data_IF_272426336347
#
_entry.id   IF_272426336347
#
_cell.length_a   1.000
_cell.length_b   1.000
_cell.length_c   1.000
_cell.angle_alpha   90.00
_cell.angle_beta   90.00
_cell.angle_gamma   90.00
#
_symmetry.space_group_name_H-M   'P 1'
#
loop_
_entity.id
_entity.type
_entity.pdbx_description
1 polymer ?
#
# COMPACT_ATOMS: atom_id res chain seq x y z
N UNK A 1 3.89 33.86 -51.56
CA UNK A 1 4.19 32.84 -52.79
C UNK A 1 4.53 31.97 -51.61
N UNK A 2 3.65 31.08 -51.67
CA UNK A 2 4.19 29.30 -50.86
C UNK A 2 4.70 28.73 -52.44
N UNK A 3 5.74 27.96 -51.60
CA UNK A 3 6.89 26.90 -52.77
C UNK A 3 6.07 25.96 -53.35
N UNK A 4 6.46 25.49 -54.60
CA UNK A 4 5.76 24.79 -55.07
C UNK A 4 5.97 22.83 -53.93
N UNK A 5 6.73 23.57 -53.48
CA UNK A 5 7.69 22.27 -52.29
C UNK A 5 6.38 21.94 -50.95
N UNK A 6 6.04 23.41 -50.89
CA UNK A 6 5.46 23.87 -49.23
C UNK A 6 3.83 23.43 -49.96
N UNK A 7 3.37 23.61 -51.07
CA UNK A 7 2.34 23.24 -52.26
C UNK A 7 1.72 21.65 -52.06
N UNK A 8 2.64 20.91 -52.48
CA UNK A 8 2.81 19.69 -52.68
C UNK A 8 2.42 18.72 -51.73
N UNK A 9 3.29 19.70 -50.30
CA UNK A 9 3.80 18.76 -48.71
C UNK A 9 2.37 18.85 -47.92
N UNK A 10 1.76 20.30 -48.09
CA UNK A 10 0.23 20.33 -47.97
C UNK A 10 -0.74 19.80 -48.31
N UNK A 11 -0.65 19.41 -49.68
CA UNK A 11 -1.54 18.57 -50.46
C UNK A 11 -1.22 16.85 -50.38
N UNK A 12 -0.18 16.53 -49.92
CA UNK A 12 -0.18 15.26 -49.61
C UNK A 12 -0.88 15.33 -48.23
N UNK A 13 -0.47 15.95 -47.15
CA UNK A 13 -1.40 16.41 -45.46
C UNK A 13 -2.97 16.00 -45.92
N UNK A 14 -3.37 16.78 -46.82
CA UNK A 14 -4.80 16.50 -47.18
C UNK A 14 -5.50 15.42 -47.24
N UNK A 15 -4.41 14.98 -48.54
CA UNK A 15 -4.93 13.62 -48.94
C UNK A 15 -4.96 12.23 -47.90
N UNK A 16 -3.85 12.90 -46.76
CA UNK A 16 -3.80 11.96 -45.72
C UNK A 16 -4.94 12.04 -44.72
N UNK A 17 -4.72 13.16 -44.12
CA UNK A 17 -6.45 13.42 -43.31
C UNK A 17 -7.72 13.08 -44.09
N UNK A 18 -7.69 13.11 -45.34
CA UNK A 18 -9.15 12.92 -46.66
C UNK A 18 -8.91 11.47 -46.23
N UNK A 19 -7.75 11.07 -46.48
CA UNK A 19 -8.27 9.21 -46.62
C UNK A 19 -8.21 8.75 -44.91
N UNK A 20 -8.19 9.42 -44.10
CA UNK A 20 -8.42 8.96 -42.45
C UNK A 20 -9.87 9.66 -42.23
N UNK A 21 -10.50 10.40 -42.15
CA UNK A 21 -11.69 10.78 -42.69
C UNK A 21 -12.91 9.85 -43.31
N UNK A 22 -12.28 9.33 -44.25
CA UNK A 22 -13.28 8.55 -45.00
C UNK A 22 -12.93 6.87 -45.10
N UNK A 23 -11.86 6.94 -43.74
CA UNK A 23 -11.60 5.27 -43.64
C UNK A 23 -12.51 4.43 -42.59
N UNK A 24 -13.10 2.96 -43.17
CA UNK A 24 -13.43 2.53 -42.64
C UNK A 24 -12.37 2.17 -41.36
N UNK A 25 -12.94 1.05 -40.24
CA UNK A 25 -12.45 1.03 -39.30
C UNK A 25 -11.02 0.28 -39.29
N UNK A 26 -11.27 -1.12 -40.24
CA UNK A 26 -10.27 -1.74 -40.94
C UNK A 26 -8.51 -0.78 -41.37
N UNK A 27 -8.96 0.24 -41.97
CA UNK A 27 -8.24 0.75 -42.83
C UNK A 27 -7.72 1.92 -41.39
N UNK A 28 -8.39 2.60 -40.73
CA UNK A 28 -8.24 3.40 -39.90
C UNK A 28 -7.30 2.84 -38.58
N UNK A 29 -7.06 1.33 -38.87
CA UNK A 29 -6.25 0.58 -37.68
C UNK A 29 -4.59 0.27 -38.66
N UNK A 30 -4.98 0.33 -40.14
CA UNK A 30 -3.48 -0.04 -40.43
C UNK A 30 -2.73 1.47 -40.47
N UNK A 31 -3.43 2.43 -40.56
CA UNK A 31 -3.12 4.00 -40.80
C UNK A 31 -2.27 4.31 -39.29
N UNK A 32 -3.32 3.59 -38.53
CA UNK A 32 -2.47 3.92 -37.05
C UNK A 32 -1.05 3.09 -36.77
N UNK A 33 -1.34 1.42 -37.28
CA UNK A 33 -0.07 0.72 -37.03
C UNK A 33 1.17 1.41 -38.01
N UNK A 34 1.08 1.83 -39.56
CA UNK A 34 2.07 2.41 -40.04
C UNK A 34 2.69 3.56 -39.35
N UNK A 35 1.44 4.51 -39.08
CA UNK A 35 1.79 5.96 -38.13
C UNK A 35 2.67 5.70 -36.64
N UNK A 36 2.22 4.68 -35.49
CA UNK A 36 2.93 4.04 -34.93
C UNK A 36 4.72 4.04 -35.29
N UNK A 37 4.76 2.73 -36.42
CA UNK A 37 6.19 2.33 -36.57
C UNK A 37 6.95 3.22 -37.59
N UNK A 38 6.52 4.08 -38.08
CA UNK A 38 7.17 5.82 -38.84
C UNK A 38 7.19 6.82 -37.54
N UNK A 39 6.70 6.83 -36.98
CA UNK A 39 6.76 8.05 -35.98
C UNK A 39 7.01 7.79 -34.44
N UNK A 40 7.40 6.69 -34.14
CA UNK A 40 7.84 6.44 -32.67
C UNK A 40 9.05 6.83 -32.49
N UNK A 41 9.51 8.17 -31.03
CA UNK A 41 10.42 8.59 -31.18
C UNK A 41 11.06 9.73 -31.28
N UNK A 42 10.28 10.01 -32.49
CA UNK A 42 10.35 11.60 -33.01
C UNK A 42 9.92 12.58 -32.31
N UNK A 43 10.94 13.84 -32.46
CA UNK A 43 10.35 14.61 -31.68
C UNK A 43 9.77 15.76 -32.17
N UNK A 44 8.89 16.75 -31.54
CA UNK A 44 7.88 17.27 -31.91
C UNK A 44 8.36 18.81 -33.69
N UNK A 45 9.69 19.01 -33.74
CA UNK A 45 9.69 19.21 -35.04
C UNK A 45 10.08 18.63 -35.96
N UNK A 46 10.73 17.14 -35.84
CA UNK A 46 10.06 15.84 -37.01
C UNK A 46 8.50 15.68 -37.10
N UNK A 47 8.05 15.41 -36.03
CA UNK A 47 6.47 15.19 -36.50
C UNK A 47 5.91 16.57 -37.15
N UNK A 48 5.95 17.55 -37.40
CA UNK A 48 5.39 19.24 -38.21
C UNK A 48 6.45 18.83 -39.34
N UNK A 49 7.46 18.37 -39.27
CA UNK A 49 7.96 18.28 -40.85
C UNK A 49 7.66 17.53 -41.49
N UNK A 50 7.47 15.88 -40.64
CA UNK A 50 6.56 15.16 -41.48
C UNK A 50 5.17 15.16 -42.01
N UNK A 51 3.98 16.09 -41.33
CA UNK A 51 2.66 16.89 -41.67
C UNK A 51 2.73 17.93 -41.82
N UNK A 52 3.69 18.41 -42.24
CA UNK A 52 4.05 19.68 -43.05
C UNK A 52 3.28 20.83 -42.51
N UNK A 53 3.66 21.02 -41.07
CA UNK A 53 3.01 21.65 -39.95
C UNK A 53 1.74 21.40 -39.30
N UNK A 54 1.19 20.53 -40.06
CA UNK A 54 -0.23 20.28 -39.35
C UNK A 54 -0.46 18.64 -38.71
N UNK A 55 0.60 18.27 -37.87
CA UNK A 55 0.84 16.90 -37.03
C UNK A 55 -0.79 17.17 -36.08
N UNK A 56 -0.70 18.66 -35.37
CA UNK A 56 -1.97 18.48 -34.68
C UNK A 56 -3.45 18.65 -35.43
N UNK A 57 -3.59 18.27 -36.36
CA UNK A 57 -5.03 18.13 -37.24
C UNK A 57 -5.07 16.92 -37.19
N UNK A 58 -4.10 15.71 -37.35
CA UNK A 58 -4.05 14.43 -37.49
C UNK A 58 -4.17 13.88 -35.76
N UNK A 59 -3.83 15.01 -34.90
CA UNK A 59 -3.86 14.36 -33.31
C UNK A 59 -5.16 14.47 -32.93
N UNK A 60 -6.07 15.39 -32.91
CA UNK A 60 -7.54 16.30 -32.79
C UNK A 60 -8.33 14.74 -33.63
N UNK A 61 -7.78 14.37 -34.85
CA UNK A 61 -8.69 13.92 -35.38
C UNK A 61 -8.78 12.36 -34.84
N UNK A 62 -7.63 11.59 -34.19
CA UNK A 62 -7.37 10.33 -33.60
C UNK A 62 -8.26 10.53 -32.20
N UNK A 63 -8.21 11.74 -31.50
CA UNK A 63 -8.35 11.77 -30.03
C UNK A 63 -9.86 11.95 -30.13
N UNK A 64 -10.61 12.41 -31.51
CA UNK A 64 -11.86 12.75 -31.47
C UNK A 64 -12.59 10.74 -31.96
N UNK A 65 -11.80 10.23 -32.28
CA UNK A 65 -12.09 9.34 -32.88
C UNK A 65 -11.91 8.25 -31.51
N UNK A 66 -11.10 8.69 -30.62
CA UNK A 66 -11.16 7.78 -29.53
C UNK A 66 -12.31 7.94 -28.92
N UNK A 67 -12.85 9.35 -28.46
CA UNK A 67 -14.07 9.88 -27.83
C UNK A 67 -15.08 9.32 -28.21
N UNK A 68 -15.12 8.48 -29.64
CA UNK A 68 -16.35 8.26 -30.45
C UNK A 68 -16.69 6.58 -29.49
N UNK A 69 -14.97 6.07 -29.65
CA UNK A 69 -15.49 4.32 -29.87
C UNK A 69 -14.75 3.98 -28.40
N UNK A 70 -14.07 4.52 -27.31
CA UNK A 70 -13.89 3.66 -26.48
C UNK A 70 -14.90 2.94 -25.35
N UNK A 71 -16.07 3.15 -25.67
CA UNK A 71 -17.20 2.72 -24.80
C UNK A 71 -17.55 1.10 -25.65
N UNK A 72 -16.67 0.94 -26.64
CA UNK A 72 -16.76 -0.07 -27.76
C UNK A 72 -15.54 -1.17 -26.93
N UNK A 73 -14.76 -0.56 -26.31
CA UNK A 73 -13.83 -1.44 -26.07
C UNK A 73 -12.56 -2.21 -26.64
N UNK A 74 -12.80 -1.96 -28.45
CA UNK A 74 -12.46 -2.40 -29.57
C UNK A 74 -11.17 -1.68 -30.33
N UNK A 75 -9.50 -2.27 -29.87
CA UNK A 75 -8.63 -1.51 -30.64
C UNK A 75 -7.77 -0.04 -30.42
N UNK A 76 -8.43 0.01 -29.05
CA UNK A 76 -8.02 1.14 -28.05
C UNK A 76 -6.12 1.37 -28.34
N UNK A 77 -5.68 0.35 -27.76
CA UNK A 77 -4.20 0.73 -27.47
C UNK A 77 -3.45 1.37 -28.66
N UNK A 78 -3.47 0.86 -30.33
CA UNK A 78 -2.95 1.82 -31.33
C UNK A 78 -3.24 3.27 -31.38
N UNK A 79 -4.68 3.38 -30.94
CA UNK A 79 -4.96 4.93 -30.76
C UNK A 79 -4.59 5.40 -29.79
N UNK A 80 -4.53 4.74 -28.34
CA UNK A 80 -3.57 5.48 -26.99
C UNK A 80 -2.66 5.83 -27.64
N UNK A 81 -1.64 4.47 -27.89
CA UNK A 81 -0.22 4.37 -28.28
C UNK A 81 0.04 5.35 -29.00
N UNK A 82 -0.80 6.10 -30.40
CA UNK A 82 -0.65 7.32 -31.48
C UNK A 82 -0.53 8.41 -30.48
N UNK A 83 -1.47 8.86 -29.77
CA UNK A 83 -1.88 9.96 -29.03
C UNK A 83 -0.66 9.62 -28.07
N UNK A 84 0.11 9.00 -27.69
CA UNK A 84 1.29 8.97 -26.84
C UNK A 84 2.45 9.45 -27.50
N UNK A 85 2.67 9.16 -28.36
CA UNK A 85 3.74 9.59 -29.24
C UNK A 85 3.59 11.25 -29.71
N UNK A 86 2.58 12.16 -29.87
CA UNK A 86 2.21 12.99 -29.84
C UNK A 86 2.70 13.87 -28.57
N UNK A 87 1.81 13.17 -27.36
CA UNK A 87 2.31 13.60 -25.84
C UNK A 87 3.78 13.69 -25.52
N UNK A 88 4.28 12.84 -25.99
CA UNK A 88 6.36 12.45 -25.43
C UNK A 88 6.84 13.30 -26.22
N UNK A 89 6.34 14.24 -27.48
CA UNK A 89 6.86 14.70 -28.21
C UNK A 89 7.48 15.99 -27.38
N UNK A 90 8.97 16.01 -26.88
CA UNK A 90 9.67 17.10 -26.32
C UNK A 90 8.96 18.54 -26.52
N UNK A 91 8.88 19.24 -27.41
CA UNK A 91 9.13 20.50 -27.48
C UNK A 91 7.86 21.38 -27.90
N UNK A 92 6.50 20.74 -27.60
CA UNK A 92 5.72 21.58 -27.49
C UNK A 92 4.31 21.39 -26.76
N UNK A 93 4.37 22.00 -25.53
CA UNK A 93 2.64 21.78 -24.94
C UNK A 93 1.80 21.75 -26.09
N UNK A 94 1.76 22.00 -27.05
CA UNK A 94 0.32 22.45 -28.12
C UNK A 94 -0.14 21.21 -28.33
N UNK A 95 0.49 20.03 -28.31
CA UNK A 95 -0.44 18.97 -28.87
C UNK A 95 -1.06 18.61 -27.45
N UNK A 96 -0.64 18.58 -26.16
CA UNK A 96 -1.50 18.41 -24.89
C UNK A 96 -1.90 19.34 -25.05
N UNK A 97 -2.18 20.39 -24.99
CA UNK A 97 -3.47 21.47 -24.88
C UNK A 97 -4.19 21.27 -26.10
N UNK A 98 -4.11 21.04 -27.61
CA UNK A 98 -4.98 20.20 -27.91
C UNK A 98 -5.96 19.15 -27.02
N UNK A 99 -4.93 18.19 -27.24
CA UNK A 99 -5.67 17.13 -26.31
C UNK A 99 -6.49 17.31 -25.51
N UNK A 100 -6.04 17.39 -23.95
CA UNK A 100 -6.89 18.50 -22.89
C UNK A 100 -8.49 19.31 -23.61
N UNK A 101 -8.29 20.22 -24.79
CA UNK A 101 -9.36 20.70 -24.99
C UNK A 101 -10.12 19.98 -25.53
N UNK A 102 -10.07 18.87 -26.57
CA UNK A 102 -10.99 17.97 -26.66
C UNK A 102 -11.78 16.99 -25.40
N UNK A 103 -11.37 17.25 -24.21
CA UNK A 103 -11.22 16.37 -22.74
C UNK A 103 -10.87 14.76 -23.10
N UNK A 104 -10.11 15.17 -23.62
CA UNK A 104 -8.77 13.63 -23.74
C UNK A 104 -8.64 13.09 -21.90
N UNK A 105 -8.39 13.84 -20.91
CA UNK A 105 -8.33 13.31 -19.79
C UNK A 105 -9.63 12.39 -19.34
N UNK A 106 -10.29 13.46 -19.26
CA UNK A 106 -11.52 12.97 -19.01
C UNK A 106 -11.81 11.36 -19.66
N UNK A 107 -11.89 10.83 -20.45
CA UNK A 107 -11.83 9.96 -21.35
C UNK A 107 -10.53 9.25 -21.31
N UNK A 108 -9.34 9.09 -20.86
CA UNK A 108 -8.55 8.43 -20.37
C UNK A 108 -8.90 7.91 -18.92
N UNK A 109 -9.64 8.34 -17.93
CA UNK A 109 -9.56 8.38 -16.22
C UNK A 109 -11.50 7.16 -16.60
N UNK A 110 -11.98 7.58 -17.83
CA UNK A 110 -13.08 6.87 -18.08
C UNK A 110 -13.01 5.69 -18.97
N UNK A 111 -12.03 5.48 -19.46
CA UNK A 111 -11.53 3.87 -19.73
C UNK A 111 -10.76 2.95 -18.71
N UNK A 112 -10.34 3.90 -17.70
CA UNK A 112 -10.01 2.89 -16.45
C UNK A 112 -11.25 2.43 -15.41
N UNK A 113 -12.47 3.04 -15.83
CA UNK A 113 -13.99 2.14 -14.99
C UNK A 113 -14.17 1.51 -16.12
N UNK A 114 -14.27 1.11 -16.95
CA UNK A 114 -14.98 0.70 -18.25
C UNK A 114 -14.88 -0.87 -18.12
N UNK A 115 -15.26 -2.15 -17.59
CA UNK A 115 -14.81 -3.31 -17.16
C UNK A 115 -14.59 -4.66 -18.86
N UNK A 116 -15.83 -3.52 -19.78
CA UNK A 116 -15.04 -4.32 -21.37
C UNK A 116 -13.88 -4.33 -21.80
N UNK A 117 -13.05 -3.04 -21.55
CA UNK A 117 -11.78 -2.77 -22.10
C UNK A 117 -10.37 -3.55 -20.95
N UNK A 118 -9.96 -4.08 -22.08
CA UNK A 118 -8.74 -4.83 -21.73
C UNK A 118 -7.72 -4.52 -21.28
N UNK A 119 -7.08 -5.01 -20.29
CA UNK A 119 -5.77 -4.43 -19.44
C UNK A 119 -5.12 -3.70 -19.74
N UNK A 120 -4.58 -4.30 -21.24
CA UNK A 120 -3.88 -3.28 -21.99
C UNK A 120 -3.95 -2.07 -22.22
N UNK A 121 -5.04 -1.97 -22.97
CA UNK A 121 -5.61 -0.57 -23.06
C UNK A 121 -5.50 0.59 -21.87
N UNK A 122 -5.82 -0.42 -20.51
CA UNK A 122 -5.82 0.79 -19.31
C UNK A 122 -4.71 0.90 -18.98
N UNK A 123 -4.14 0.04 -19.68
CA UNK A 123 -2.26 0.49 -19.11
C UNK A 123 -1.98 1.48 -19.78
N UNK A 124 -2.39 1.37 -21.32
CA UNK A 124 -1.41 2.30 -22.25
C UNK A 124 -2.71 3.71 -21.48
N UNK A 125 -3.67 3.86 -21.00
CA UNK A 125 -4.17 5.15 -20.27
C UNK A 125 -3.39 5.55 -19.29
N UNK A 126 -2.99 4.73 -18.48
CA UNK A 126 -1.98 4.87 -17.71
C UNK A 126 -0.98 5.99 -17.77
N UNK A 127 -0.36 5.09 -18.68
CA UNK A 127 0.63 5.49 -19.43
C UNK A 127 0.92 7.13 -19.72
N UNK A 128 -0.48 7.26 -20.44
CA UNK A 128 -0.52 8.84 -21.16
C UNK A 128 -0.51 9.46 -19.71
N UNK A 129 -1.69 9.31 -18.54
CA UNK A 129 -1.51 9.99 -17.71
C UNK A 129 -0.65 10.18 -16.74
N UNK A 130 0.64 9.43 -17.03
CA UNK A 130 2.02 9.73 -16.14
C UNK A 130 2.58 10.86 -16.92
N UNK A 131 2.33 10.67 -19.02
CA UNK A 131 3.08 11.52 -19.05
C UNK A 131 2.43 12.89 -19.13
N UNK A 132 1.18 13.01 -19.00
CA UNK A 132 0.32 14.20 -18.78
C UNK A 132 0.99 14.91 -17.35
N UNK A 133 0.95 13.86 -16.44
CA UNK A 133 1.05 14.59 -14.86
C UNK A 133 2.36 14.85 -14.79
N UNK A 134 3.42 14.37 -15.50
CA UNK A 134 4.85 14.87 -15.41
C UNK A 134 5.50 15.81 -16.05
N UNK A 135 4.90 16.61 -17.00
CA UNK A 135 4.53 17.58 -17.95
C UNK A 135 4.19 18.86 -16.71
N UNK A 136 4.02 19.11 -15.72
CA UNK A 136 3.94 19.91 -14.40
C UNK A 136 2.41 20.06 -13.87
N UNK A 137 2.69 20.87 -12.47
CA UNK A 137 2.06 20.90 -11.44
C UNK A 137 0.35 20.66 -12.09
N UNK A 138 -0.24 21.98 -13.08
CA UNK A 138 -1.52 22.29 -13.40
C UNK A 138 -1.59 21.29 -14.19
N UNK A 139 -1.26 20.23 -14.41
CA UNK A 139 -1.52 18.80 -15.20
C UNK A 139 -2.42 17.53 -14.17
N UNK A 140 -1.14 17.55 -12.92
CA UNK A 140 -1.30 16.59 -12.07
C UNK A 140 -2.96 17.35 -11.36
N UNK A 141 -3.18 18.41 -11.29
CA UNK A 141 -4.41 19.47 -10.42
C UNK A 141 -5.33 18.77 -11.11
N UNK A 142 -5.14 18.57 -12.64
CA UNK A 142 -6.42 18.54 -13.72
C UNK A 142 -6.92 17.06 -13.50
N UNK A 143 -5.70 16.20 -13.23
CA UNK A 143 -6.31 14.97 -13.27
C UNK A 143 -6.94 14.96 -12.01
N UNK A 144 -6.21 15.12 -11.28
CA UNK A 144 -7.20 15.18 -9.49
C UNK A 144 -8.71 15.82 -9.52
N UNK A 145 -9.14 16.86 -10.06
CA UNK A 145 -9.90 17.72 -10.32
C UNK A 145 -10.85 16.76 -11.01
N UNK A 146 -11.19 15.83 -12.32
CA UNK A 146 -11.44 15.28 -12.89
C UNK A 146 -12.01 13.99 -12.49
N UNK A 147 -11.83 14.01 -10.42
CA UNK A 147 -12.09 12.77 -10.05
C UNK A 147 -11.09 11.24 -10.29
N UNK A 148 -9.85 11.52 -10.87
CA UNK A 148 -8.83 11.09 -11.22
C UNK A 148 -8.32 9.90 -10.52
N UNK A 149 -8.38 10.89 -9.02
CA UNK A 149 -7.97 9.69 -7.97
C UNK A 149 -8.15 8.94 -7.76
N UNK A 150 -9.76 8.74 -7.46
CA UNK A 150 -10.44 7.72 -7.37
C UNK A 150 -10.61 6.85 -8.41
N UNK A 151 -10.91 7.28 -9.63
CA UNK A 151 -10.92 6.00 -10.75
C UNK A 151 -9.44 5.14 -10.78
N UNK A 152 -8.45 6.18 -10.53
CA UNK A 152 -6.82 5.09 -10.37
C UNK A 152 -6.70 4.25 -9.49
N UNK A 153 -7.37 5.04 -8.18
CA UNK A 153 -7.37 4.01 -7.09
C UNK A 153 -8.30 3.01 -7.30
N UNK A 154 -9.30 2.87 -7.48
CA UNK A 154 -10.02 1.87 -8.36
C UNK A 154 -9.75 0.87 -8.93
N UNK A 155 -9.15 1.24 -10.47
CA UNK A 155 -8.46 0.64 -10.64
C UNK A 155 -6.98 -0.22 -10.81
N UNK A 156 -6.41 0.36 -9.68
CA UNK A 156 -4.86 -0.39 -9.02
C UNK A 156 -5.41 -2.08 -8.06
N UNK A 157 -6.88 -1.68 -7.26
CA UNK A 157 -7.25 -2.35 -6.92
C UNK A 157 -8.25 -3.64 -7.72
N UNK A 158 -8.83 -3.25 -8.70
CA UNK A 158 -9.19 -4.37 -9.77
C UNK A 158 -8.28 -4.81 -10.88
N UNK A 159 -7.17 -4.36 -10.82
CA UNK A 159 -6.37 -4.74 -11.92
C UNK A 159 -5.56 -5.90 -11.41
N UNK A 160 -5.42 -6.96 -12.41
CA UNK A 160 -4.61 -8.58 -11.94
C UNK A 160 -3.24 -8.25 -12.72
N UNK A 161 -3.07 -7.35 -13.45
CA UNK A 161 -1.20 -7.48 -13.96
C UNK A 161 -0.92 -7.01 -13.09
N UNK A 162 0.70 -7.69 -12.03
CA UNK A 162 1.39 -6.69 -11.51
C UNK A 162 2.19 -5.82 -12.39
N UNK A 163 2.74 -5.70 -13.49
CA UNK A 163 3.33 -4.89 -14.09
C UNK A 163 2.44 -3.63 -14.38
N UNK A 164 0.66 -3.79 -14.59
CA UNK A 164 -0.30 -2.36 -13.95
C UNK A 164 -0.14 -1.69 -13.39
N UNK A 165 -0.31 -2.31 -11.89
CA UNK A 165 -0.62 -2.19 -10.81
C UNK A 165 0.74 -1.26 -10.38
N UNK A 166 1.96 -1.70 -10.85
CA UNK A 166 3.57 -1.11 -10.79
C UNK A 166 3.19 0.32 -11.61
N UNK A 167 2.49 0.38 -12.64
CA UNK A 167 2.43 1.62 -13.35
C UNK A 167 1.49 2.76 -12.82
N UNK A 168 0.14 2.10 -12.15
CA UNK A 168 -0.56 2.96 -11.40
C UNK A 168 0.24 3.53 -10.40
N UNK A 169 1.19 2.38 -9.60
CA UNK A 169 1.76 3.56 -8.48
C UNK A 169 2.58 4.20 -8.74
N UNK A 170 2.93 4.09 -9.76
CA UNK A 170 3.82 5.10 -10.40
C UNK A 170 3.19 6.54 -10.79
N UNK A 171 2.31 6.59 -11.24
CA UNK A 171 1.25 7.88 -11.56
C UNK A 171 0.64 7.81 -9.73
N UNK A 172 0.46 7.45 -8.88
CA UNK A 172 -0.19 8.22 -7.55
C UNK A 172 0.82 8.55 -6.89
N UNK A 173 2.08 8.14 -6.96
CA UNK A 173 3.43 8.86 -6.57
C UNK A 173 3.76 10.15 -7.44
N UNK A 174 3.64 10.10 -8.23
CA UNK A 174 3.44 11.24 -9.33
C UNK A 174 2.94 12.55 -9.07
N UNK A 175 1.54 11.84 -8.52
CA UNK A 175 0.44 12.81 -8.73
C UNK A 175 0.70 13.67 -6.89
N UNK A 176 0.90 12.54 -6.02
CA UNK A 176 1.58 13.31 -4.47
C UNK A 176 2.40 14.22 -5.10
N UNK A 177 3.51 13.77 -5.12
CA UNK A 177 4.73 15.53 -5.56
C UNK A 177 4.25 16.56 -6.09
N UNK A 178 4.39 17.19 -5.07
CA UNK A 178 4.41 18.79 -6.16
C UNK A 178 3.05 19.34 -6.39
N UNK A 179 2.54 18.49 -5.81
CA UNK A 179 0.82 18.82 -5.85
C UNK A 179 -0.07 19.34 -4.66
N UNK A 180 0.49 20.17 -3.57
CA UNK A 180 -0.10 20.55 -2.64
C UNK A 180 -1.51 20.70 -2.70
N UNK A 181 -2.23 21.33 -3.42
CA UNK A 181 -3.66 21.47 -3.62
C UNK A 181 -4.38 20.46 -3.29
N UNK A 182 -3.85 19.12 -4.08
CA UNK A 182 -4.62 18.01 -3.92
C UNK A 182 -3.77 16.75 -3.44
N UNK A 183 -2.80 16.45 -2.53
CA UNK A 183 -1.66 15.58 -2.01
C UNK A 183 -2.67 15.26 -0.82
N UNK A 184 -3.51 16.09 -0.23
CA UNK A 184 -4.44 15.12 0.59
C UNK A 184 -5.47 14.48 0.18
N UNK A 185 -6.19 14.09 -0.98
CA UNK A 185 -7.00 13.65 -1.54
C UNK A 185 -6.65 12.72 -1.91
N UNK A 186 -5.26 12.35 -2.85
CA UNK A 186 -4.50 11.30 -2.72
C UNK A 186 -4.24 10.53 -1.81
N UNK A 187 -3.70 11.52 -0.81
CA UNK A 187 -3.45 10.39 0.55
C UNK A 187 -4.76 10.08 1.09
N UNK A 188 -5.70 10.78 1.07
CA UNK A 188 -7.08 9.48 1.60
C UNK A 188 -7.53 8.83 0.82
N UNK A 189 -7.34 8.45 -0.39
CA UNK A 189 -7.73 7.88 -1.88
C UNK A 189 -6.78 6.37 -1.66
N UNK A 190 -5.76 6.70 -1.50
CA UNK A 190 -4.53 5.76 -1.31
C UNK A 190 -5.04 4.55 0.56
N UNK A 191 -5.26 5.63 1.44
CA UNK A 191 -5.90 4.92 2.43
C UNK A 191 -7.38 3.88 2.47
N UNK A 192 -8.25 4.43 1.24
CA UNK A 192 -9.34 3.65 0.60
C UNK A 192 -9.42 2.82 0.16
N UNK A 193 -8.30 2.42 -0.53
CA UNK A 193 -8.02 1.29 -1.08
C UNK A 193 -7.20 0.26 -0.07
N UNK A 194 -6.36 0.26 1.24
CA UNK A 194 -6.25 -0.84 2.00
C UNK A 194 -6.94 -2.17 2.28
N UNK A 195 -8.43 -1.22 1.80
CA UNK A 195 -9.15 -3.05 2.06
C UNK A 195 -9.42 -3.51 1.11
N UNK A 196 -8.63 -3.61 -0.38
CA UNK A 196 -9.16 -3.89 -1.57
C UNK A 196 -8.50 -5.65 -1.28
N UNK A 197 -9.15 -6.51 -2.23
CA UNK A 197 -8.64 -8.36 -2.33
C UNK A 197 -7.16 -8.14 -3.06
N UNK A 198 -6.66 -7.14 -3.09
CA UNK A 198 -5.66 -7.49 -3.96
C UNK A 198 -4.08 -7.50 -3.25
N UNK A 199 -3.28 -8.15 -2.65
CA UNK A 199 -2.14 -8.02 -1.82
C UNK A 199 -1.29 -7.40 -2.88
N UNK A 200 -0.96 -7.66 -3.92
CA UNK A 200 0.19 -6.72 -4.31
C UNK A 200 -0.21 -5.16 -4.44
N UNK A 201 -1.65 -4.87 -4.75
CA UNK A 201 -2.37 -3.63 -4.42
C UNK A 201 -2.18 -3.37 -3.12
N UNK A 202 -2.04 -4.00 -2.37
CA UNK A 202 -2.32 -3.27 -0.69
C UNK A 202 -0.85 -3.11 -0.49
N UNK A 203 0.03 -3.79 -1.13
CA UNK A 203 1.60 -3.49 -0.61
C UNK A 203 1.86 -2.35 -1.66
N UNK A 204 1.68 -2.05 -2.49
CA UNK A 204 2.08 -0.62 -3.61
C UNK A 204 1.13 0.22 -2.59
N UNK A 205 0.60 0.28 -2.19
CA UNK A 205 -0.76 1.56 -1.43
C UNK A 205 -0.06 2.02 0.17
N UNK A 206 0.42 0.41 0.27
CA UNK A 206 0.99 0.78 1.89
C UNK A 206 2.25 1.64 1.52
N UNK A 207 3.33 1.24 0.33
CA UNK A 207 4.49 1.66 0.06
C UNK A 207 4.52 3.37 -0.36
N UNK A 208 3.40 3.56 -1.38
CA UNK A 208 2.99 4.81 -1.51
C UNK A 208 2.57 5.90 -0.46
N UNK A 209 1.95 5.15 0.62
CA UNK A 209 1.26 5.63 1.59
C UNK A 209 2.41 6.58 2.37
N UNK A 210 3.50 5.38 2.91
CA UNK A 210 4.69 5.91 3.79
C UNK A 210 5.47 7.02 2.45
N UNK A 211 5.59 7.16 1.28
CA UNK A 211 6.24 7.86 0.83
C UNK A 211 5.33 9.32 0.57
N UNK A 212 3.93 9.06 0.75
CA UNK A 212 2.84 10.48 1.07
C UNK A 212 2.79 11.18 1.94
N UNK A 213 3.22 10.22 3.08
CA UNK A 213 2.95 10.62 4.49
C UNK A 213 3.92 11.79 4.79
N UNK A 214 5.29 11.14 4.47
CA UNK A 214 6.46 12.39 4.09
C UNK A 214 6.61 13.93 3.74
N UNK A 215 5.50 13.80 2.60
CA UNK A 215 4.75 14.76 1.77
C UNK A 215 3.70 15.78 2.43
N UNK A 216 3.27 14.93 3.07
CA UNK A 216 2.08 15.68 3.08
C UNK A 216 1.91 16.15 4.65
N UNK A 217 2.73 15.83 5.61
CA UNK A 217 3.44 15.93 6.58
C UNK A 217 2.33 15.93 8.34
N UNK A 218 0.97 15.45 7.80
CA UNK A 218 -0.13 15.55 8.70
C UNK A 218 -0.83 13.87 8.27
N UNK A 219 -1.47 13.36 9.30
CA UNK A 219 -2.33 12.07 9.35
C UNK A 219 -3.76 12.38 9.00
N UNK A 220 -4.54 11.53 8.58
CA UNK A 220 -5.77 11.26 8.70
C UNK A 220 -6.09 10.09 9.64
N UNK A 221 -7.32 10.30 10.46
CA UNK A 221 -7.71 9.26 11.29
C UNK A 221 -8.04 8.18 11.42
N UNK A 222 -8.50 7.85 9.99
CA UNK A 222 -9.11 7.10 9.28
C UNK A 222 -7.80 5.88 8.96
N UNK A 223 -6.74 6.60 9.01
CA UNK A 223 -5.45 5.53 8.32
C UNK A 223 -5.23 4.62 9.92
N UNK A 224 -5.33 4.46 10.94
CA UNK A 224 -5.13 3.90 11.74
C UNK A 224 -6.11 2.42 11.66
N UNK A 225 -7.40 2.42 11.65
CA UNK A 225 -7.98 1.44 11.86
C UNK A 225 -7.84 0.57 10.55
N UNK A 226 -7.95 1.15 9.66
CA UNK A 226 -7.24 0.65 8.29
C UNK A 226 -5.91 -0.25 8.37
N UNK A 227 -4.98 0.83 8.88
CA UNK A 227 -3.49 -0.14 8.82
C UNK A 227 -3.63 -1.11 10.16
N UNK A 228 -4.34 -0.88 11.09
CA UNK A 228 -4.68 -2.32 11.71
C UNK A 228 -5.12 -3.23 11.00
N UNK A 229 -6.54 -3.00 10.62
CA UNK A 229 -6.79 -4.00 10.10
C UNK A 229 -6.30 -4.97 8.57
N UNK A 230 -5.13 -4.61 8.14
CA UNK A 230 -4.29 -4.87 7.35
C UNK A 230 -3.29 -6.19 7.84
N UNK A 231 -2.92 -5.77 9.39
CA UNK A 231 -1.94 -6.79 9.78
C UNK A 231 -3.19 -7.88 10.14
N UNK A 232 -4.59 -8.48 9.68
CA UNK A 232 -5.04 -8.95 9.39
C UNK A 232 -5.19 -10.30 8.27
N UNK A 233 -4.00 -9.92 7.40
CA UNK A 233 -3.36 -10.69 5.86
C UNK A 233 -2.76 -11.71 6.53
N UNK A 234 -2.71 -12.90 5.47
CA UNK A 234 -2.02 -14.16 5.29
C UNK A 234 -0.62 -13.79 4.50
N UNK A 235 -0.76 -12.66 3.76
CA UNK A 235 0.73 -11.61 3.49
C UNK A 235 1.52 -11.71 3.45
N UNK A 236 2.63 -12.13 4.45
CA UNK A 236 3.85 -11.74 4.74
C UNK A 236 4.60 -10.48 4.43
N UNK A 237 4.55 -10.33 3.06
CA UNK A 237 5.10 -8.66 2.68
C UNK A 237 3.60 -7.51 2.94
N UNK A 238 2.79 -7.50 2.60
CA UNK A 238 1.59 -6.70 3.17
C UNK A 238 2.13 -6.49 4.26
N UNK A 239 1.93 -7.58 5.21
CA UNK A 239 2.22 -7.38 6.97
C UNK A 239 3.38 -6.46 6.97
N UNK A 240 4.22 -6.65 6.40
CA UNK A 240 5.82 -6.37 6.52
C UNK A 240 5.84 -4.82 5.94
N UNK A 241 5.03 -4.31 5.16
CA UNK A 241 4.92 -2.98 4.82
C UNK A 241 4.04 -2.25 5.85
N UNK A 242 2.81 -2.96 6.33
CA UNK A 242 1.81 -2.25 7.09
C UNK A 242 2.74 -2.10 8.28
N UNK A 243 3.54 -2.63 8.55
CA UNK A 243 4.72 -2.88 10.19
C UNK A 243 4.95 -1.03 9.69
N UNK A 244 5.98 -1.48 8.58
CA UNK A 244 6.99 -0.31 8.09
C UNK A 244 6.18 1.30 8.11
N UNK A 245 5.04 0.98 7.92
CA UNK A 245 4.54 2.40 7.91
C UNK A 245 3.65 2.92 9.28
N UNK A 246 3.70 1.80 10.44
CA UNK A 246 3.38 2.11 11.41
C UNK A 246 4.09 2.76 12.37
N UNK A 247 5.79 1.95 12.09
CA UNK A 247 6.86 2.77 12.44
C UNK A 247 7.20 4.34 12.23
N UNK A 248 7.10 4.95 11.25
CA UNK A 248 6.40 6.14 10.19
C UNK A 248 5.55 6.88 11.18
N UNK A 249 4.51 6.25 11.46
CA UNK A 249 2.93 6.77 11.73
C UNK A 249 2.87 7.42 13.21
N UNK A 250 4.01 6.65 14.12
CA UNK A 250 4.14 7.07 15.59
C UNK A 250 4.49 7.91 15.71
N UNK A 251 5.23 8.85 15.03
CA UNK A 251 5.90 10.35 14.93
C UNK A 251 4.72 11.24 14.94
N UNK A 252 3.68 10.62 14.32
CA UNK A 252 2.67 11.74 14.34
C UNK A 252 1.53 11.67 15.52
N UNK A 253 0.39 12.54 14.99
CA UNK A 253 -1.02 12.95 15.82
C UNK A 253 -1.55 11.00 16.09
N UNK A 254 -1.33 10.44 15.56
CA UNK A 254 -2.24 9.32 15.29
C UNK A 254 -1.54 8.11 16.22
N UNK A 255 -0.38 8.90 16.69
CA UNK A 255 0.44 7.66 17.38
C UNK A 255 -0.16 6.81 18.90
N UNK A 256 -1.03 8.10 19.60
CA UNK A 256 -1.75 7.23 20.61
C UNK A 256 -2.97 6.12 20.63
N UNK A 257 -3.84 6.94 19.39
CA UNK A 257 -4.77 6.00 18.86
C UNK A 257 -3.82 4.28 18.85
N UNK A 258 -2.56 4.60 17.85
CA UNK A 258 -2.73 3.67 16.72
C UNK A 258 -2.19 2.52 18.13
N UNK A 259 -0.99 3.42 19.08
CA UNK A 259 -0.93 2.37 20.38
C UNK A 259 -1.90 1.74 20.97
N UNK A 260 -2.68 2.08 21.39
CA UNK A 260 -4.37 1.58 21.54
C UNK A 260 -4.76 0.74 21.05
N UNK A 261 -4.70 0.87 20.04
CA UNK A 261 -5.10 0.07 18.33
C UNK A 261 -4.45 -1.41 19.07
N UNK A 262 -3.23 -1.27 18.55
CA UNK A 262 -1.88 -2.68 18.98
C UNK A 262 -2.42 -3.17 20.10
N UNK A 263 -2.53 -2.52 21.05
CA UNK A 263 -2.66 -2.84 22.44
C UNK A 263 -4.48 -3.58 22.53
N UNK A 264 -5.47 -3.37 22.33
CA UNK A 264 -6.62 -4.27 21.95
C UNK A 264 -6.44 -5.10 20.84
N UNK A 265 -5.48 -5.40 19.75
CA UNK A 265 -5.49 -6.73 19.11
C UNK A 265 -5.03 -7.88 20.03
N UNK A 266 -3.96 -7.46 21.16
CA UNK A 266 -3.78 -8.62 21.71
C UNK A 266 -4.97 -9.38 22.25
N UNK A 267 -6.18 -8.69 22.56
CA UNK A 267 -7.50 -9.60 23.55
C UNK A 267 -8.00 -9.16 22.65
N UNK A 268 -8.24 -9.85 21.69
CA UNK A 268 -9.81 -9.73 20.45
C UNK A 268 -10.92 -10.36 21.29
N UNK A 269 -12.23 -9.78 21.11
CA UNK A 269 -13.18 -9.97 21.96
C UNK A 269 -13.80 -11.37 21.26
N UNK A 270 -13.86 -12.09 22.31
CA UNK A 270 -14.13 -13.35 21.97
C UNK A 270 -15.69 -13.74 22.04
N UNK A 271 -16.17 -14.11 20.60
CA UNK A 271 -18.13 -13.33 20.62
C UNK A 271 -18.01 -15.08 21.09
N UNK A 272 -19.42 -14.83 22.30
CA UNK A 272 -19.28 -16.04 23.41
C UNK A 272 -20.35 -16.79 22.83
N UNK A 273 -20.97 -16.88 21.39
CA UNK A 273 -21.65 -17.00 20.56
C UNK A 273 -21.40 -19.00 20.26
N UNK A 274 -19.85 -19.13 20.40
CA UNK A 274 -19.07 -20.42 19.79
C UNK A 274 -19.50 -21.30 20.80
N UNK A 275 -19.57 -21.10 21.88
CA UNK A 275 -19.84 -22.10 23.44
C UNK A 275 -21.20 -22.90 23.51
N UNK A 276 -22.47 -21.92 22.96
CA UNK A 276 -23.81 -22.52 22.91
C UNK A 276 -24.37 -23.05 21.59
N UNK A 277 -23.69 -22.89 20.69
CA UNK A 277 -23.71 -24.12 19.23
C UNK A 277 -22.95 -25.39 19.04
N UNK A 278 -21.49 -25.24 19.92
CA UNK A 278 -20.64 -26.55 19.64
C UNK A 278 -21.45 -27.63 20.40
N UNK A 279 -22.28 -27.77 20.90
CA UNK A 279 -23.51 -28.86 21.24
C UNK A 279 -24.19 -29.41 20.33
N UNK A 280 -24.53 -28.87 19.20
CA UNK A 280 -25.30 -28.84 18.43
C UNK A 280 -24.98 -29.85 17.08
N UNK A 281 -23.76 -29.36 16.72
CA UNK A 281 -23.34 -29.65 15.37
C UNK A 281 -21.95 -30.91 15.29
N UNK A 282 -21.36 -31.99 15.77
CA UNK A 282 -20.48 -32.49 15.70
C UNK A 282 -19.21 -32.11 14.38
N UNK A 283 -19.76 -31.69 13.49
CA UNK A 283 -18.90 -31.20 12.02
C UNK A 283 -18.45 -29.85 12.26
N UNK A 284 -17.94 -28.96 12.72
CA UNK A 284 -18.23 -27.67 12.68
C UNK A 284 -17.12 -26.98 13.21
N UNK A 285 -15.87 -27.73 13.53
CA UNK A 285 -13.78 -27.74 14.28
C UNK A 285 -13.55 -27.07 13.04
N UNK A 286 -13.79 -27.45 12.11
CA UNK A 286 -12.75 -26.52 10.81
C UNK A 286 -13.31 -25.46 10.21
N UNK A 287 -14.59 -24.94 10.16
CA UNK A 287 -15.14 -24.07 9.92
C UNK A 287 -15.13 -22.53 10.92
N UNK A 288 -15.17 -23.24 12.09
CA UNK A 288 -14.73 -22.04 13.08
C UNK A 288 -13.41 -22.08 13.53
N UNK A 289 -12.40 -22.82 12.72
CA UNK A 289 -10.74 -22.50 13.42
C UNK A 289 -10.74 -21.22 11.86
N UNK A 290 -11.11 -21.53 10.64
CA UNK A 290 -11.00 -20.91 9.46
C UNK A 290 -11.26 -19.24 9.74
N UNK A 291 -12.71 -19.23 10.56
CA UNK A 291 -13.21 -18.07 10.61
C UNK A 291 -12.52 -16.55 11.52
N UNK A 292 -11.85 -17.41 11.96
CA UNK A 292 -11.17 -17.38 13.32
C UNK A 292 -9.28 -16.47 12.93
N UNK A 293 -9.26 -17.30 11.82
CA UNK A 293 -7.73 -17.04 11.06
C UNK A 293 -7.32 -15.77 11.25
N UNK A 294 -8.17 -15.01 10.72
CA UNK A 294 -7.79 -13.61 10.43
C UNK A 294 -7.58 -12.45 12.27
N UNK A 295 -8.02 -13.29 12.90
CA UNK A 295 -7.88 -12.49 14.03
C UNK A 295 -7.12 -12.80 14.96
N UNK A 296 -6.28 -13.42 14.29
CA UNK A 296 -5.10 -14.40 15.24
C UNK A 296 -3.77 -13.89 14.80
N UNK A 297 -3.89 -14.07 13.06
CA UNK A 297 -3.09 -13.52 12.57
C UNK A 297 -2.97 -12.15 12.91
N UNK A 298 -4.21 -10.96 13.45
CA UNK A 298 -3.86 -9.92 13.47
C UNK A 298 -3.55 -9.62 15.02
N UNK A 299 -3.63 -10.60 15.50
CA UNK A 299 -3.24 -10.61 17.08
C UNK A 299 -1.61 -11.15 17.15
N UNK A 300 -1.35 -11.97 16.40
CA UNK A 300 0.24 -12.29 16.04
C UNK A 300 1.07 -10.77 15.48
N UNK A 301 0.54 -10.49 14.53
CA UNK A 301 1.03 -9.21 13.96
C UNK A 301 0.70 -7.69 15.12
N UNK A 302 0.55 -7.75 15.88
CA UNK A 302 0.15 -6.81 17.04
C UNK A 302 1.16 -7.24 18.16
N UNK A 303 1.52 -8.09 18.34
CA UNK A 303 2.27 -8.92 19.43
C UNK A 303 4.03 -8.40 18.78
N UNK A 304 4.05 -8.76 17.49
CA UNK A 304 5.43 -8.52 16.42
C UNK A 304 5.50 -7.23 16.82
N UNK A 305 4.45 -6.13 16.22
CA UNK A 305 4.67 -4.64 15.97
C UNK A 305 4.86 -4.06 17.31
N UNK A 306 4.57 -4.58 18.13
CA UNK A 306 4.79 -3.39 19.78
C UNK A 306 6.17 -4.28 20.09
N UNK A 307 6.72 -5.06 19.92
CA UNK A 307 8.13 -5.64 20.40
C UNK A 307 9.43 -4.49 19.40
N UNK A 308 8.84 -5.08 17.98
CA UNK A 308 9.50 -3.89 17.19
C UNK A 308 9.46 -2.27 17.95
N UNK A 309 8.77 -1.92 18.22
CA UNK A 309 8.22 -0.78 18.93
C UNK A 309 9.23 -0.08 19.99
N UNK A 310 8.38 -0.95 21.03
CA UNK A 310 9.28 -0.70 22.22
C UNK A 310 10.85 -1.11 22.00
N UNK A 311 11.43 -1.97 21.60
CA UNK A 311 13.24 -2.17 21.30
C UNK A 311 13.53 -0.97 20.62
N UNK A 312 12.65 -0.53 20.02
CA UNK A 312 13.34 0.72 18.88
C UNK A 312 13.29 2.07 19.88
N UNK A 313 12.46 2.24 20.77
CA UNK A 313 11.93 3.74 21.67
C UNK A 313 11.74 3.33 22.83
N UNK A 314 12.41 3.57 23.99
CA UNK A 314 12.29 3.23 25.24
C UNK A 314 10.74 4.00 25.66
N UNK A 315 10.51 5.25 25.31
CA UNK A 315 9.81 5.78 25.31
C UNK A 315 7.90 5.63 24.99
N UNK A 316 8.38 4.69 23.77
CA UNK A 316 7.43 3.74 23.75
C UNK A 316 6.84 2.51 24.41
N UNK A 317 8.34 2.04 25.01
CA UNK A 317 7.74 0.63 26.08
C UNK A 317 7.13 1.90 26.96
N UNK A 318 7.39 2.85 27.35
CA UNK A 318 7.18 3.21 28.56
C UNK A 318 6.02 3.50 28.57
N UNK A 319 5.02 4.45 27.54
CA UNK A 319 3.43 4.34 26.63
C UNK A 319 2.86 2.90 26.80
N UNK A 320 3.51 1.95 26.56
CA UNK A 320 2.56 0.55 26.02
C UNK A 320 2.62 0.13 27.20
N UNK A 321 3.48 0.29 28.29
CA UNK A 321 3.00 -0.34 29.88
C UNK A 321 1.94 0.51 30.41
N UNK A 322 1.76 1.79 30.38
CA UNK A 322 0.55 2.25 30.85
C UNK A 322 -0.87 1.82 29.79
N UNK A 323 -0.46 1.74 28.79
CA UNK A 323 -1.49 0.94 28.21
C UNK A 323 -2.13 -0.56 28.45
N UNK A 324 -0.87 -0.83 29.57
CA UNK A 324 -1.69 -2.60 29.99
C UNK A 324 -0.98 -3.25 29.16
N UNK A 325 0.03 -2.90 27.93
CA UNK A 325 0.31 -4.19 27.49
C UNK A 325 0.86 -5.56 27.63
N UNK A 326 1.60 -5.45 28.80
CA UNK A 326 2.01 -6.81 29.65
C UNK A 326 0.82 -8.04 29.66
N UNK A 327 -0.61 -6.98 30.43
CA UNK A 327 -2.00 -8.07 30.11
C UNK A 327 -2.31 -8.37 29.71
N UNK A 328 -2.33 -8.14 28.02
CA UNK A 328 -2.45 -8.01 26.68
C UNK A 328 -1.70 -9.32 26.18
N UNK A 329 -0.44 -8.79 26.17
CA UNK A 329 0.90 -10.08 26.01
C UNK A 329 0.26 -11.41 26.81
N UNK A 330 0.37 -11.62 27.97
CA UNK A 330 0.38 -12.38 28.43
C UNK A 330 -1.68 -13.28 28.07
N UNK A 331 -2.49 -12.81 27.98
CA UNK A 331 -3.89 -13.40 27.17
C UNK A 331 -3.26 -13.69 25.48
N UNK A 332 -2.01 -12.71 24.94
CA UNK A 332 -1.88 -13.80 23.51
C UNK A 332 -1.14 -14.71 23.73
N UNK A 333 -0.42 -14.96 25.02
CA UNK A 333 0.27 -15.84 25.54
C UNK A 333 -0.45 -17.34 25.95
N UNK A 334 -1.85 -17.32 26.34
CA UNK A 334 -2.23 -17.96 26.70
C UNK A 334 -3.86 -18.25 25.51
N UNK A 335 -3.62 -17.95 23.82
CA UNK A 335 -4.46 -18.31 23.04
C UNK A 335 -3.72 -19.89 22.43
N UNK A 336 -3.97 -20.69 22.72
CA UNK A 336 -3.26 -21.74 22.21
C UNK A 336 -4.11 -22.50 20.64
N UNK A 337 -5.23 -21.82 20.79
CA UNK A 337 -5.25 -21.79 19.14
C UNK A 337 -4.45 -21.52 18.28
N UNK A 338 -3.52 -20.66 18.40
CA UNK A 338 -2.89 -19.87 17.66
C UNK A 338 -1.14 -19.88 18.05
N UNK A 339 -0.35 -20.70 17.81
CA UNK A 339 1.40 -21.15 18.11
C UNK A 339 1.81 -19.46 17.86
N UNK A 340 1.84 -19.21 16.65
CA UNK A 340 2.25 -18.36 16.42
C UNK A 340 2.01 -16.59 17.32
N UNK A 341 0.82 -16.77 17.62
CA UNK A 341 0.39 -15.61 18.65
C UNK A 341 1.04 -15.87 20.34
N UNK A 342 0.93 -16.90 20.61
CA UNK A 342 1.82 -17.74 21.99
C UNK A 342 3.54 -17.24 21.27
N UNK A 343 3.62 -17.11 20.40
CA UNK A 343 5.31 -17.26 20.38
C UNK A 343 5.66 -15.72 20.24
N UNK A 344 5.15 -14.69 19.20
CA UNK A 344 5.63 -13.44 18.99
C UNK A 344 5.07 -12.68 20.88
N UNK A 345 4.26 -13.17 21.06
CA UNK A 345 3.88 -12.24 22.98
C UNK A 345 4.87 -12.78 23.67
N UNK A 346 5.32 -13.99 23.48
CA UNK A 346 6.43 -14.54 24.66
C UNK A 346 7.81 -13.63 24.71
N UNK A 347 8.49 -13.70 23.19
CA UNK A 347 9.50 -13.10 22.39
C UNK A 347 9.28 -11.38 22.55
N UNK A 348 8.17 -10.17 22.76
CA UNK A 348 8.05 -9.45 23.17
C UNK A 348 7.41 -9.02 24.73
N UNK A 349 7.09 -10.23 25.49
CA UNK A 349 7.37 -10.33 26.75
C UNK A 349 8.73 -10.16 27.62
N UNK A 350 9.16 -10.97 26.93
CA UNK A 350 10.88 -11.21 27.87
C UNK A 350 11.34 -10.10 27.44
N UNK A 351 11.21 -9.09 26.02
CA UNK A 351 11.93 -7.84 26.24
C UNK A 351 11.25 -7.00 27.49
N UNK A 352 9.94 -7.21 27.79
CA UNK A 352 9.79 -6.10 28.69
C UNK A 352 10.04 -6.58 30.12
N UNK A 353 9.90 -7.84 30.56
CA UNK A 353 10.84 -8.45 31.72
C UNK A 353 12.36 -7.82 32.00
N UNK A 354 13.00 -8.54 30.85
CA UNK A 354 14.76 -7.90 30.76
C UNK A 354 14.33 -6.48 30.94
N UNK A 355 14.05 -5.46 30.55
CA UNK A 355 13.82 -4.13 30.73
C UNK A 355 13.67 -3.27 32.02
N UNK A 356 12.34 -3.77 32.37
CA UNK A 356 11.64 -3.30 33.48
C UNK A 356 11.53 -4.30 34.63
N UNK A 357 12.13 -4.01 35.90
CA UNK A 357 12.25 -4.80 37.32
C UNK A 357 11.06 -4.84 37.76
N UNK A 358 10.08 -3.88 37.27
CA UNK A 358 8.80 -3.83 37.96
C UNK A 358 7.81 -4.69 37.81
N UNK A 359 8.01 -4.67 36.19
CA UNK A 359 7.34 -5.92 35.21
C UNK A 359 8.19 -7.19 35.37
N UNK A 360 8.98 -7.27 35.65
CA UNK A 360 9.95 -9.04 36.20
C UNK A 360 8.69 -9.49 37.07
N UNK A 361 8.87 -8.52 38.17
CA UNK A 361 8.13 -9.20 39.73
C UNK A 361 6.71 -9.48 39.17
N UNK A 362 5.74 -8.71 38.39
CA UNK A 362 4.64 -8.82 38.66
C UNK A 362 3.95 -9.91 37.72
N UNK A 363 5.09 -10.54 36.27
CA UNK A 363 5.35 -11.41 35.55
C UNK A 363 5.41 -12.39 36.22
N UNK A 364 6.27 -12.41 37.14
CA UNK A 364 7.09 -13.81 38.21
C UNK A 364 5.69 -14.09 38.74
N UNK A 365 4.92 -13.37 39.30
CA UNK A 365 4.02 -13.54 40.68
C UNK A 365 2.91 -14.08 40.01
N UNK A 366 2.35 -13.60 38.50
CA UNK A 366 1.42 -13.90 37.86
C UNK A 366 1.96 -15.31 36.91
N UNK A 367 2.99 -15.84 36.57
CA UNK A 367 2.91 -16.97 36.59
C UNK A 367 3.46 -18.05 36.94
N UNK A 368 3.85 -17.53 38.46
CA UNK A 368 4.36 -18.78 39.24
C UNK A 368 5.67 -18.95 38.76
N UNK A 369 6.46 -19.36 40.14
CA UNK A 369 7.74 -19.93 39.82
C UNK A 369 8.58 -20.75 38.72
N UNK A 370 7.71 -21.86 38.82
CA UNK A 370 8.05 -23.03 37.65
C UNK A 370 7.30 -22.62 35.66
N UNK A 371 6.34 -21.95 36.15
CA UNK A 371 6.14 -21.47 34.31
C UNK A 371 7.17 -20.46 34.03
N UNK A 372 7.52 -19.26 34.94
CA UNK A 372 8.51 -18.39 34.83
C UNK A 372 9.70 -18.63 34.01
N UNK A 373 10.11 -19.92 35.38
CA UNK A 373 11.81 -20.25 35.02
C UNK A 373 12.07 -20.99 33.34
N UNK A 374 10.53 -21.59 33.03
CA UNK A 374 10.54 -22.05 31.28
C UNK A 374 10.34 -21.26 30.38
N UNK A 375 9.77 -19.66 30.70
CA UNK A 375 9.60 -18.39 29.99
C UNK A 375 10.98 -18.21 29.83
N UNK A 376 11.88 -17.74 30.97
CA UNK A 376 13.06 -17.58 31.26
C UNK A 376 13.88 -18.48 30.00
N UNK A 377 14.02 -19.46 30.43
CA UNK A 377 14.90 -20.28 29.52
C UNK A 377 14.96 -20.08 28.36
N UNK A 378 13.71 -19.84 27.81
CA UNK A 378 13.15 -20.12 26.29
C UNK A 378 12.12 -19.49 25.60
N UNK A 379 11.70 -18.38 25.82
CA UNK A 379 10.90 -17.68 25.18
C UNK A 379 10.45 -18.07 24.29
N UNK A 380 10.94 -18.21 22.87
CA UNK A 380 10.49 -18.42 21.43
C UNK A 380 9.48 -19.96 21.61
N UNK A 381 10.17 -20.89 22.66
CA UNK A 381 9.39 -21.95 21.96
C UNK A 381 8.70 -22.51 23.63
N UNK A 382 8.14 -21.72 24.42
CA UNK A 382 7.56 -21.77 25.28
C UNK A 382 6.10 -22.64 25.39
N UNK A 383 5.51 -21.77 24.22
CA UNK A 383 4.40 -22.54 23.54
C UNK A 383 4.41 -23.75 23.40
N UNK A 384 5.06 -24.82 23.07
CA UNK A 384 5.34 -26.02 23.35
C UNK A 384 5.16 -26.74 24.47
N UNK A 385 5.43 -25.86 25.71
CA UNK A 385 5.93 -26.67 27.11
C UNK A 385 4.53 -26.06 27.88
N UNK A 386 3.65 -24.97 27.46
CA UNK A 386 2.11 -24.68 28.19
C UNK A 386 1.51 -26.05 28.09
N UNK A 387 0.99 -26.42 28.95
CA UNK A 387 -0.22 -27.09 29.13
C UNK A 387 -1.48 -25.94 29.55
N UNK A 388 -2.65 -26.69 29.30
CA UNK A 388 -4.30 -25.84 29.28
C UNK A 388 -4.17 -25.01 30.36
N UNK A 389 -4.27 -26.07 31.49
CA UNK A 389 -3.83 -25.15 32.55
C UNK A 389 -3.13 -23.69 32.94
N UNK A 390 -1.90 -23.81 32.73
CA UNK A 390 -1.29 -22.57 32.36
C UNK A 390 -1.71 -21.58 31.16
N UNK A 391 -2.27 -22.65 30.05
CA UNK A 391 -2.98 -21.53 29.17
C UNK A 391 -3.89 -20.71 29.87
N UNK A 392 -4.76 -21.21 30.38
CA UNK A 392 -5.92 -20.51 31.06
C UNK A 392 -5.59 -19.22 31.99
N UNK A 393 -4.77 -19.85 32.96
CA UNK A 393 -3.79 -19.10 33.74
C UNK A 393 -3.52 -17.62 33.05
N UNK A 394 -2.74 -17.81 32.05
CA UNK A 394 -2.64 -16.91 31.25
C UNK A 394 -3.28 -15.97 30.47
N UNK A 395 -4.48 -16.39 30.32
CA UNK A 395 -5.56 -15.57 29.57
C UNK A 395 -6.07 -14.98 30.65
N UNK A 396 -6.60 -15.48 31.93
CA UNK A 396 -6.89 -14.87 33.22
C UNK A 396 -6.28 -14.03 33.45
N UNK A 397 -5.24 -13.77 33.81
CA UNK A 397 -4.58 -12.91 34.65
C UNK A 397 -4.79 -11.15 34.63
N UNK A 398 -4.99 -10.87 35.16
CA UNK A 398 -5.14 -8.93 35.58
C UNK A 398 -3.39 -8.32 35.44
N UNK A 399 -2.82 -7.91 35.07
CA UNK A 399 -1.91 -7.38 35.26
C UNK A 399 -1.77 -6.09 35.37
N UNK A 400 -1.53 -5.38 35.99
CA UNK A 400 -1.98 -4.00 36.02
C UNK A 400 -0.29 -3.27 36.21
N UNK A 401 0.81 -3.77 35.35
CA UNK A 401 2.06 -3.16 35.31
C UNK A 401 1.85 -1.37 34.92
N UNK A 402 1.14 -0.15 36.22
CA UNK A 402 1.90 0.96 35.10
C UNK A 402 2.45 1.68 35.90
N UNK A 403 3.20 2.65 35.27
CA UNK A 403 4.70 3.44 35.72
C UNK A 403 4.36 4.73 37.09
N UNK A 404 2.68 4.45 37.53
CA UNK A 404 2.72 5.38 38.58
C UNK A 404 2.82 4.58 39.80
N UNK A 405 3.62 3.43 39.89
CA UNK A 405 4.30 2.65 41.01
C UNK A 405 6.08 3.45 40.68
N UNK A 406 6.73 3.73 39.44
CA UNK A 406 7.77 3.83 39.46
C UNK A 406 8.07 6.06 40.02
N UNK A 407 7.58 6.51 40.92
CA UNK A 407 7.86 7.76 40.97
C UNK A 407 8.83 7.75 42.39
N UNK A 408 9.68 6.64 42.25
CA UNK A 408 10.67 6.60 43.07
C UNK A 408 12.00 6.41 42.28
N UNK A 409 12.41 6.59 41.09
CA UNK A 409 13.97 6.61 40.38
C UNK A 409 14.11 8.00 40.20
N UNK A 410 14.81 8.67 41.55
CA UNK A 410 15.53 9.94 41.94
C UNK A 410 16.68 9.85 40.49
N UNK A 411 16.32 10.87 39.68
CA UNK A 411 17.46 11.47 38.40
C UNK A 411 18.82 11.62 38.83
N UNK A 412 19.50 10.91 39.72
CA UNK A 412 20.85 10.60 40.12
C UNK A 412 21.52 9.66 39.63
N UNK A 413 22.35 9.20 38.98
CA UNK A 413 23.29 7.94 38.27
C UNK A 413 23.04 7.18 37.59
N UNK A 414 22.54 7.23 36.02
CA UNK A 414 23.06 6.56 34.80
C UNK A 414 24.14 6.99 34.00
N UNK A 415 25.39 6.45 35.09
CA UNK A 415 26.32 6.91 34.01
C UNK A 415 26.41 5.28 33.39
N UNK A 416 26.64 5.79 32.21
CA UNK A 416 26.73 4.78 30.98
C UNK A 416 28.19 4.04 30.76
N UNK A 417 28.15 3.17 31.18
CA UNK A 417 29.18 2.18 30.88
C UNK A 417 29.38 1.67 30.18
N UNK A 418 29.74 1.95 28.32
CA UNK A 418 30.06 1.39 27.29
C UNK A 418 30.94 0.15 27.66
N UNK A 419 30.42 -1.05 28.20
CA UNK A 419 30.12 -2.25 27.77
C UNK A 419 29.84 -2.67 25.99
N UNK A 420 30.78 -2.81 25.44
CA UNK A 420 30.22 -3.78 24.31
C UNK A 420 30.44 -5.17 24.60
N UNK A 421 28.83 -5.18 24.65
CA UNK A 421 28.05 -6.94 24.69
C UNK A 421 27.49 -6.64 23.18
N UNK A 422 27.84 -7.54 22.16
CA UNK A 422 27.29 -7.87 20.91
C UNK A 422 26.46 -8.93 21.21
N UNK A 423 25.52 -8.52 21.07
CA UNK A 423 24.34 -9.86 21.06
C UNK A 423 23.30 -9.55 20.29
N UNK A 424 23.54 -10.55 19.67
CA UNK A 424 22.38 -10.52 18.77
C UNK A 424 21.11 -10.12 18.01
N UNK A 425 21.31 -9.14 17.02
CA UNK A 425 20.37 -9.37 16.08
C UNK A 425 19.41 -10.41 15.14
N UNK A 426 19.53 -11.39 16.34
CA UNK A 426 19.27 -13.35 15.25
C UNK A 426 17.96 -13.49 15.50
N UNK A 427 16.85 -12.89 15.76
CA UNK A 427 15.52 -13.45 15.59
C UNK A 427 14.52 -12.55 14.13
N UNK A 428 15.31 -11.65 13.85
CA UNK A 428 13.76 -10.67 13.33
C UNK A 428 14.30 -10.34 11.88
N UNK A 429 15.35 -10.19 11.28
CA UNK A 429 15.76 -9.90 9.89
C UNK A 429 16.38 -11.18 9.27
N UNK A 430 16.60 -12.40 9.77
CA UNK A 430 16.88 -13.54 8.67
C UNK A 430 16.15 -14.10 8.09
N UNK A 431 14.80 -14.03 8.47
CA UNK A 431 13.69 -15.01 7.79
C UNK A 431 13.11 -13.79 6.26
N UNK A 432 13.69 -12.80 6.49
CA UNK A 432 13.10 -12.06 5.23
C UNK A 432 14.19 -11.42 4.27
N UNK A 433 15.63 -11.74 4.68
CA UNK A 433 16.90 -11.97 3.67
C UNK A 433 16.82 -13.13 2.97
N UNK A 434 16.87 -14.12 3.46
CA UNK A 434 16.39 -15.06 2.69
C UNK A 434 15.78 -15.66 1.81
N UNK A 435 14.34 -14.73 1.37
CA UNK A 435 13.24 -14.37 0.42
C UNK A 435 13.15 -13.43 -0.60
N UNK A 436 14.02 -12.75 0.00
CA UNK A 436 14.63 -11.94 -1.11
C UNK A 436 16.06 -12.29 -2.14
N UNK A 437 16.47 -13.19 -1.33
CA UNK A 437 17.52 -13.79 -2.31
C UNK A 437 17.17 -14.76 -2.98
N UNK A 438 16.45 -15.57 -2.94
CA UNK A 438 15.71 -16.89 -4.48
C UNK A 438 14.53 -15.80 -5.05
N UNK A 439 14.80 -14.81 -5.04
CA UNK A 439 13.33 -14.30 -6.20
C UNK A 439 14.36 -13.62 -7.29
N UNK A 440 15.68 -13.53 -7.14
CA UNK A 440 16.57 -12.93 -8.25
C UNK A 440 17.44 -13.86 -9.14
N UNK A 441 17.32 -15.67 -8.86
CA UNK A 441 17.39 -16.55 -9.68
C UNK A 441 16.46 -16.93 -10.67
#
# INVERSE_FOLDING_TARGET
MTSVKEQAAISRLLSFLQEWDNAGKGLRNQILTTFIETNEGKTGPELELEFSQGASLFLIRVTTWLRIIYMTGLELEKILRSIGIFLSAVSSNRYLLEFLEIGGVLTLLEILGIEKINEEDKKESIKLLQIIANTGRKYKELICESYGVRAIAEFLAKSKSEETQEEVQVLLETLVHGNPKYQNQVYKGLIALLPCGSPKAQRLALQTLKTAQSIVGATHPSIVDRVLTVLSTVHLEVQYEAIELIKDLIHYDVRLPLLKGLVALLMPPVKETSKLQAKIFSDSSILQTTTQLPVFLQQAAAAKTIGILARNDLNLAVELLNLRVVHGLMSAMGNTDHSNSQRLASLTLEYFVQMFPLVEEQVRKSMGDELYQLFLNDAEILYTKIDSIQADILAANKVNATTDSCDCIDNSSISFSTGSNDMSQRGYTNDFEKLHSKSKE
#
